data_IF_552664497560
#
_entry.id   IF_552664497560
#
_cell.length_a   1.000
_cell.length_b   1.000
_cell.length_c   1.000
_cell.angle_alpha   90.00
_cell.angle_beta   90.00
_cell.angle_gamma   90.00
#
_symmetry.space_group_name_H-M   'P 1'
#
loop_
_entity.id
_entity.type
_entity.pdbx_description
1 polymer ?
#
# COMPACT_ATOMS: atom_id res chain seq x y z
N UNK A 1 -22.09 -5.64 4.37
CA UNK A 1 -21.17 -6.10 5.14
C UNK A 1 -20.58 -7.40 4.69
N UNK A 2 -19.19 -7.49 4.94
CA UNK A 2 -18.58 -8.55 4.62
C UNK A 2 -19.14 -9.19 5.86
N UNK A 3 -19.10 -10.74 5.89
CA UNK A 3 -19.27 -11.52 7.15
C UNK A 3 -17.54 -11.88 6.91
N UNK A 4 -17.44 -12.49 8.35
CA UNK A 4 -16.35 -12.87 9.33
C UNK A 4 -16.02 -14.38 8.43
N UNK A 5 -14.83 -14.86 7.66
CA UNK A 5 -14.62 -16.17 7.65
C UNK A 5 -15.15 -15.93 6.18
N UNK A 6 -15.72 -14.68 4.88
CA UNK A 6 -16.04 -14.79 3.44
C UNK A 6 -14.40 -15.19 3.15
N UNK A 7 -14.54 -15.84 2.20
CA UNK A 7 -12.52 -15.70 0.69
C UNK A 7 -13.13 -14.63 -0.05
N UNK A 8 -12.22 -14.05 0.00
CA UNK A 8 -12.36 -13.04 -1.31
C UNK A 8 -11.09 -13.76 -2.26
N UNK A 9 -11.93 -13.93 -3.93
CA UNK A 9 -11.47 -13.98 -4.88
C UNK A 9 -10.62 -12.77 -5.86
N UNK A 10 -9.61 -12.86 -6.61
CA UNK A 10 -9.55 -11.82 -7.60
C UNK A 10 -10.65 -10.95 -7.86
N UNK A 11 -11.76 -12.35 -8.29
CA UNK A 11 -12.98 -11.54 -9.16
C UNK A 11 -14.28 -10.76 -8.51
N UNK A 12 -13.37 -11.03 -7.70
CA UNK A 12 -14.47 -10.20 -6.28
C UNK A 12 -13.97 -8.90 -5.82
N UNK A 13 -12.83 -8.70 -6.58
CA UNK A 13 -11.98 -7.14 -6.13
C UNK A 13 -13.06 -5.79 -6.33
N UNK A 14 -13.33 -5.74 -7.66
CA UNK A 14 -14.48 -4.63 -8.43
C UNK A 14 -15.28 -4.40 -7.14
N UNK A 15 -16.16 -5.44 -6.57
CA UNK A 15 -17.01 -5.29 -5.61
C UNK A 15 -16.98 -4.61 -4.44
N UNK A 16 -15.48 -4.84 -3.87
CA UNK A 16 -14.93 -4.16 -2.61
C UNK A 16 -13.68 -3.14 -2.43
N UNK A 17 -12.92 -2.94 -3.70
CA UNK A 17 -12.18 -2.42 -3.31
C UNK A 17 -12.51 -1.25 -4.30
N UNK A 18 -12.61 0.18 -3.80
CA UNK A 18 -13.03 1.35 -4.67
C UNK A 18 -11.87 2.32 -5.39
N UNK A 19 -10.65 1.91 -4.72
CA UNK A 19 -9.44 2.80 -5.27
C UNK A 19 -8.36 2.44 -4.80
N UNK A 20 -7.01 3.18 -5.54
CA UNK A 20 -5.45 3.12 -4.71
C UNK A 20 -4.80 4.44 -4.62
N UNK A 21 -4.09 4.48 -3.33
CA UNK A 21 -3.86 5.18 -3.65
C UNK A 21 -2.20 5.06 -3.14
N UNK A 22 -1.22 5.97 -3.19
CA UNK A 22 0.29 5.52 -3.48
C UNK A 22 0.39 6.14 -1.74
N UNK A 23 1.10 4.75 -0.94
CA UNK A 23 1.54 5.07 0.56
C UNK A 23 3.43 4.95 0.39
N UNK A 24 3.85 5.62 1.74
CA UNK A 24 5.13 4.89 2.08
C UNK A 24 5.03 4.33 3.27
N UNK A 25 5.22 3.93 3.53
CA UNK A 25 5.70 2.53 5.13
C UNK A 25 6.86 2.74 5.23
N UNK A 26 6.92 3.99 6.24
CA UNK A 26 8.23 4.79 6.89
C UNK A 26 8.11 3.89 8.18
N UNK A 27 9.85 3.36 8.34
CA UNK A 27 10.17 2.25 9.29
C UNK A 27 11.36 2.61 10.02
N UNK A 28 11.16 3.29 11.40
CA UNK A 28 12.02 3.11 12.21
C UNK A 28 13.04 2.01 12.88
N UNK A 29 13.91 1.49 11.95
CA UNK A 29 14.49 0.29 11.73
C UNK A 29 14.93 -0.24 13.32
N UNK A 30 15.87 0.70 14.06
CA UNK A 30 16.15 0.77 15.59
C UNK A 30 15.28 0.31 16.67
N UNK A 31 14.17 0.61 16.39
CA UNK A 31 13.13 0.76 17.25
C UNK A 31 12.00 -0.38 16.81
N UNK A 32 11.66 -1.03 15.94
CA UNK A 32 11.11 -2.17 15.21
C UNK A 32 12.63 -3.18 15.72
N UNK A 33 12.86 -3.35 15.64
CA UNK A 33 14.07 -4.54 15.63
C UNK A 33 14.46 -4.63 17.51
N UNK A 34 14.31 -3.46 18.32
CA UNK A 34 14.55 -3.58 19.69
C UNK A 34 13.35 -4.28 20.36
N UNK A 35 12.18 -3.79 19.95
CA UNK A 35 10.92 -3.75 20.55
C UNK A 35 10.08 -5.04 20.07
N UNK A 36 10.25 -5.74 19.20
CA UNK A 36 9.98 -7.43 18.61
C UNK A 36 8.28 -6.62 17.82
N UNK A 37 7.55 -5.85 18.77
CA UNK A 37 6.63 -4.99 17.57
C UNK A 37 6.67 -4.03 16.72
N UNK A 38 5.95 -4.42 15.58
CA UNK A 38 5.57 -3.29 14.68
C UNK A 38 5.06 -1.98 14.63
N UNK A 39 3.94 -2.26 15.66
CA UNK A 39 3.33 -0.71 15.00
C UNK A 39 4.44 0.37 15.63
N UNK A 40 5.15 0.74 16.83
CA UNK A 40 5.47 1.70 17.35
C UNK A 40 6.28 2.53 16.66
N UNK A 41 7.09 1.50 15.37
CA UNK A 41 8.28 1.55 14.95
C UNK A 41 7.92 2.40 13.16
N UNK A 42 6.53 2.07 13.32
CA UNK A 42 5.10 2.37 11.56
C UNK A 42 4.51 3.62 12.22
N UNK A 43 4.03 3.98 13.22
CA UNK A 43 3.09 5.00 13.66
C UNK A 43 3.42 6.27 14.58
N UNK A 44 4.67 6.60 13.93
CA UNK A 44 4.90 7.94 14.29
C UNK A 44 4.58 9.07 13.42
N UNK A 45 4.03 10.18 13.96
CA UNK A 45 3.47 11.38 13.15
C UNK A 45 4.35 11.08 11.50
N UNK A 46 3.66 11.44 10.96
CA UNK A 46 4.09 10.91 9.28
C UNK A 46 4.87 9.76 8.43
N UNK A 47 4.75 8.66 9.60
CA UNK A 47 5.22 7.61 9.32
C UNK A 47 4.42 7.09 7.94
N UNK A 48 3.28 7.36 7.41
CA UNK A 48 2.41 6.79 6.28
C UNK A 48 1.56 7.91 5.35
N UNK A 49 2.55 8.75 4.83
CA UNK A 49 2.41 9.90 3.94
C UNK A 49 1.24 8.75 2.72
N UNK A 50 0.42 9.67 2.54
CA UNK A 50 -0.39 8.83 1.26
C UNK A 50 -1.24 10.19 0.86
N UNK A 51 -1.29 9.52 -0.44
CA UNK A 51 -1.49 10.75 -1.54
C UNK A 51 -0.52 10.72 -2.90
N UNK A 52 -0.50 11.70 -3.67
CA UNK A 52 -1.57 12.80 -3.76
C UNK A 52 -2.88 12.64 -4.04
N UNK A 53 -3.21 11.31 -5.07
CA UNK A 53 -4.65 11.12 -5.60
C UNK A 53 -4.90 9.61 -5.01
N UNK A 54 -5.94 9.83 -4.68
CA UNK A 54 -7.14 8.40 -4.61
C UNK A 54 -7.07 8.35 -6.08
N UNK A 55 -6.88 7.59 -6.72
CA UNK A 55 -7.58 6.59 -7.65
C UNK A 55 -8.66 5.82 -7.79
N UNK A 56 -9.73 6.14 -8.44
CA UNK A 56 -10.88 5.45 -8.18
C UNK A 56 -10.86 4.21 -9.55
N UNK A 57 -11.04 2.97 -8.87
CA UNK A 57 -10.97 2.12 -10.06
C UNK A 57 -12.04 1.58 -10.88
N UNK A 58 -12.61 1.67 -11.83
CA UNK A 58 -13.76 0.74 -12.77
C UNK A 58 -13.31 -0.73 -12.79
N UNK A 59 -13.96 -1.33 -12.56
CA UNK A 59 -13.98 -2.95 -12.65
C UNK A 59 -13.19 -3.69 -13.80
N UNK A 60 -12.84 -3.10 -15.25
CA UNK A 60 -11.89 -3.24 -16.26
C UNK A 60 -10.62 -3.04 -15.92
N UNK A 61 -10.20 -1.94 -14.53
CA UNK A 61 -9.04 -1.63 -14.16
C UNK A 61 -8.14 -2.30 -13.21
N UNK A 62 -8.90 -3.55 -12.89
CA UNK A 62 -8.28 -4.87 -12.29
C UNK A 62 -7.51 -5.57 -12.62
N UNK A 63 -7.55 -6.26 -14.08
CA UNK A 63 -7.02 -6.46 -15.06
C UNK A 63 -5.71 -6.02 -15.16
N UNK A 64 -4.90 -4.91 -14.66
CA UNK A 64 -4.03 -4.40 -14.62
C UNK A 64 -3.08 -3.79 -13.15
N UNK A 65 -3.45 -4.56 -12.46
CA UNK A 65 -3.29 -4.13 -10.95
C UNK A 65 -2.04 -4.86 -10.90
N UNK A 66 -1.60 -6.25 -11.07
CA UNK A 66 -0.42 -6.80 -11.02
C UNK A 66 0.74 -5.97 -12.44
N UNK A 67 0.25 -5.00 -13.01
CA UNK A 67 1.17 -4.56 -13.83
C UNK A 67 1.54 -3.09 -13.41
N UNK A 68 1.15 -2.69 -12.41
CA UNK A 68 1.24 -1.15 -11.63
C UNK A 68 3.20 -1.60 -11.29
N UNK A 69 3.90 -0.19 -11.82
CA UNK A 69 5.55 0.07 -11.67
C UNK A 69 5.30 1.07 -10.79
N UNK A 70 5.82 0.52 -9.08
CA UNK A 70 6.19 1.97 -8.27
C UNK A 70 7.98 1.85 -8.44
N UNK A 71 7.80 3.12 -8.35
CA UNK A 71 9.46 3.44 -7.83
C UNK A 71 9.40 4.45 -7.04
N UNK A 72 10.59 4.26 -6.13
CA UNK A 72 10.80 5.50 -5.23
C UNK A 72 12.34 6.14 -5.61
N UNK A 73 12.49 7.38 -5.41
CA UNK A 73 13.46 8.04 -5.47
C UNK A 73 14.24 8.85 -4.42
N UNK A 74 15.10 9.25 -3.94
CA UNK A 74 15.75 9.76 -2.88
C UNK A 74 16.39 11.02 -3.15
N UNK A 75 16.55 11.62 -3.19
CA UNK A 75 17.55 13.10 -3.72
C UNK A 75 17.67 13.27 -5.12
N UNK A 76 16.35 12.82 -5.74
CA UNK A 76 16.59 12.00 -7.53
C UNK A 76 17.27 10.86 -8.13
N UNK A 77 17.78 10.23 -6.99
CA UNK A 77 18.69 8.72 -7.28
C UNK A 77 17.34 7.53 -7.02
N UNK A 78 17.32 7.06 -7.63
CA UNK A 78 15.96 5.96 -7.69
C UNK A 78 17.04 5.01 -7.04
N UNK A 79 16.03 4.59 -5.95
CA UNK A 79 15.82 3.41 -4.78
C UNK A 79 15.50 2.20 -4.85
N UNK A 80 14.39 2.22 -5.12
CA UNK A 80 13.06 0.96 -5.40
C UNK A 80 12.88 1.47 -6.55
N UNK A 81 12.23 0.40 -7.63
CA UNK A 81 12.10 0.03 -9.10
C UNK A 81 11.21 -1.47 -9.22
N UNK A 82 10.12 -1.68 -8.76
CA UNK A 82 9.40 -2.91 -9.33
C UNK A 82 7.93 -2.39 -9.90
N UNK A 83 7.52 -4.05 -10.82
CA UNK A 83 6.15 -4.54 -11.06
C UNK A 83 6.11 -5.22 -10.12
#
# INVERSE_FOLDING_TARGET
>A
SLPVGTVVEERDLPAYVAGLVITNDVSAREVQLTKTQFYESKSYPTFTPTGPYLALLEPEDFTHLLDLRLKLSVNGELRQDRT
#
